data_IF_741284315737
#
_entry.id   IF_741284315737
#
_cell.length_a   1.000
_cell.length_b   1.000
_cell.length_c   1.000
_cell.angle_alpha   90.00
_cell.angle_beta   90.00
_cell.angle_gamma   90.00
#
_symmetry.space_group_name_H-M   'P 1'
#
loop_
_entity.id
_entity.type
_entity.pdbx_description
1 polymer ?
#
# COMPACT_ATOMS: atom_id res chain seq x y z
N UNK A 1 16.43 -4.12 6.51
CA UNK A 1 16.01 -5.09 7.52
C UNK A 1 17.10 -5.31 8.40
N UNK A 2 18.24 -5.22 7.89
CA UNK A 2 19.69 -5.85 8.64
C UNK A 2 19.56 -5.22 10.13
N UNK A 3 19.18 -3.96 10.46
CA UNK A 3 18.84 -3.13 11.97
C UNK A 3 17.85 -4.40 12.56
N UNK A 4 16.77 -4.63 11.98
CA UNK A 4 15.88 -5.62 12.76
C UNK A 4 15.84 -6.64 12.93
N UNK A 5 17.31 -7.25 11.81
CA UNK A 5 17.78 -8.78 11.89
C UNK A 5 18.52 -8.92 13.22
N UNK A 6 19.13 -7.81 13.52
CA UNK A 6 20.09 -7.61 14.77
C UNK A 6 19.48 -7.75 15.89
N UNK A 7 18.03 -7.13 16.05
CA UNK A 7 17.09 -7.36 17.06
C UNK A 7 16.14 -8.35 17.51
N UNK A 8 16.29 -9.39 15.96
CA UNK A 8 15.63 -10.60 15.91
C UNK A 8 16.51 -11.85 15.96
N UNK A 9 16.66 -12.85 14.48
CA UNK A 9 16.88 -14.14 14.58
C UNK A 9 17.11 -14.23 12.94
N UNK A 10 18.20 -15.01 13.20
CA UNK A 10 18.04 -16.26 11.42
C UNK A 10 17.97 -17.55 12.02
N UNK A 11 17.29 -18.39 11.14
CA UNK A 11 16.74 -19.63 11.97
C UNK A 11 16.86 -20.28 10.61
N UNK A 12 18.41 -20.92 10.46
CA UNK A 12 18.89 -21.88 9.63
C UNK A 12 19.86 -22.88 9.77
N UNK A 13 18.64 -24.14 9.39
CA UNK A 13 17.50 -24.54 9.29
C UNK A 13 16.78 -24.04 10.30
N UNK A 14 15.65 -23.91 9.61
CA UNK A 14 13.89 -23.72 10.19
C UNK A 14 13.44 -25.32 10.16
N UNK A 15 13.39 -26.04 11.21
CA UNK A 15 12.71 -27.03 11.36
C UNK A 15 11.19 -27.06 11.56
N UNK A 16 10.29 -27.09 10.93
CA UNK A 16 8.73 -27.06 11.26
C UNK A 16 7.91 -27.37 9.65
N UNK A 17 7.10 -28.56 10.52
CA UNK A 17 6.13 -29.32 9.19
C UNK A 17 5.31 -27.84 9.01
N UNK A 18 4.70 -27.64 10.03
CA UNK A 18 3.73 -26.71 9.45
C UNK A 18 4.01 -25.00 10.32
N UNK A 19 2.92 -23.88 9.20
CA UNK A 19 3.13 -22.83 9.74
C UNK A 19 3.07 -22.34 11.02
N UNK A 20 2.28 -22.78 12.02
CA UNK A 20 2.15 -22.32 13.10
C UNK A 20 3.29 -22.85 14.03
N UNK A 21 3.78 -24.08 13.78
CA UNK A 21 5.15 -24.48 14.43
C UNK A 21 6.08 -23.49 13.97
N UNK A 22 6.22 -23.37 12.69
CA UNK A 22 7.27 -22.09 12.24
C UNK A 22 7.34 -20.76 12.99
N UNK A 23 6.04 -20.59 13.09
CA UNK A 23 5.56 -18.94 13.75
C UNK A 23 6.15 -18.92 15.02
N UNK A 24 5.87 -19.93 15.92
CA UNK A 24 5.78 -20.46 17.63
C UNK A 24 8.30 -20.30 17.22
N UNK A 25 8.39 -21.46 16.71
CA UNK A 25 9.88 -21.41 16.87
C UNK A 25 10.51 -19.96 16.37
N UNK A 26 9.52 -18.93 15.41
CA UNK A 26 10.24 -17.81 15.47
C UNK A 26 10.07 -16.82 16.16
N UNK A 27 8.93 -16.92 17.12
CA UNK A 27 8.84 -16.41 18.30
C UNK A 27 9.63 -16.40 19.62
N UNK A 28 9.76 -18.20 19.86
CA UNK A 28 10.77 -18.18 20.57
C UNK A 28 12.41 -18.10 20.62
N UNK A 29 12.60 -17.41 19.37
CA UNK A 29 13.68 -16.75 19.06
C UNK A 29 14.11 -15.37 19.24
N UNK A 30 13.46 -14.67 19.73
CA UNK A 30 12.99 -13.52 19.82
C UNK A 30 13.66 -13.38 21.82
N UNK A 31 14.41 -12.60 22.12
CA UNK A 31 14.72 -12.61 23.20
C UNK A 31 13.70 -12.10 24.22
N UNK A 32 13.67 -13.28 25.34
CA UNK A 32 13.05 -12.55 26.44
C UNK A 32 11.04 -13.15 26.65
N UNK A 33 11.21 -14.02 25.51
CA UNK A 33 10.05 -14.37 25.09
C UNK A 33 9.83 -16.09 25.89
N UNK A 34 8.85 -16.38 26.64
CA UNK A 34 8.64 -17.51 27.00
C UNK A 34 7.78 -18.74 26.25
N UNK A 35 8.23 -20.12 26.27
CA UNK A 35 7.35 -21.16 25.05
C UNK A 35 5.93 -20.48 25.33
N UNK A 36 5.20 -20.69 26.53
CA UNK A 36 3.91 -20.48 26.36
C UNK A 36 3.53 -19.24 25.94
N UNK A 37 4.46 -17.95 26.13
CA UNK A 37 3.82 -16.82 25.20
C UNK A 37 4.04 -16.88 23.72
N UNK A 38 5.00 -17.52 23.62
CA UNK A 38 5.48 -18.03 22.17
C UNK A 38 3.85 -18.38 21.68
N UNK A 39 3.55 -19.85 22.16
CA UNK A 39 2.17 -20.57 21.40
C UNK A 39 0.88 -19.48 21.68
N UNK A 40 0.93 -19.08 22.57
CA UNK A 40 -0.27 -17.79 22.61
C UNK A 40 -0.33 -16.73 21.60
N UNK A 41 1.17 -16.20 21.37
CA UNK A 41 0.75 -15.43 20.22
C UNK A 41 0.94 -15.99 18.93
N UNK A 42 1.76 -17.40 18.96
CA UNK A 42 0.99 -17.66 17.62
C UNK A 42 -0.09 -18.02 17.32
N UNK A 43 -1.30 -18.59 18.33
CA UNK A 43 -2.69 -18.63 18.14
C UNK A 43 -3.04 -17.63 17.78
N UNK A 44 -2.87 -16.17 18.57
CA UNK A 44 -3.21 -14.95 18.34
C UNK A 44 -3.03 -14.51 17.19
N UNK A 45 -1.89 -14.44 16.58
CA UNK A 45 -1.50 -14.26 15.03
C UNK A 45 -2.23 -15.04 14.22
N UNK A 46 -2.08 -16.39 14.26
CA UNK A 46 -3.01 -17.48 13.35
C UNK A 46 -4.22 -16.97 13.30
N UNK A 47 -5.40 -16.54 14.30
CA UNK A 47 -6.13 -16.42 14.30
C UNK A 47 -6.98 -14.84 14.21
N UNK A 48 -5.82 -13.78 13.84
CA UNK A 48 -6.01 -12.96 12.93
C UNK A 48 -6.19 -11.40 14.08
N UNK A 49 -5.52 -12.25 15.89
CA UNK A 49 -6.08 -11.27 16.55
C UNK A 49 -4.79 -10.22 17.43
N UNK A 50 -3.25 -10.59 17.05
CA UNK A 50 -2.76 -9.46 17.08
C UNK A 50 -2.00 -9.62 15.60
N UNK A 51 -2.23 -9.00 14.71
CA UNK A 51 -1.60 -9.09 13.24
C UNK A 51 -1.74 -9.83 12.01
N UNK A 52 -1.32 -10.29 10.71
CA UNK A 52 -1.52 -10.44 9.48
C UNK A 52 -0.43 -10.99 9.34
N UNK A 53 -1.03 -12.33 8.72
CA UNK A 53 -0.14 -13.24 7.64
C UNK A 53 -0.28 -13.13 6.29
N UNK A 54 0.50 -13.35 5.55
CA UNK A 54 0.73 -12.39 3.92
C UNK A 54 1.41 -13.84 3.47
N UNK A 55 1.20 -14.43 2.08
CA UNK A 55 1.78 -15.29 1.45
C UNK A 55 2.56 -13.69 0.34
N UNK A 56 3.63 -14.06 0.41
CA UNK A 56 4.02 -12.82 -1.06
C UNK A 56 4.59 -12.99 -2.10
N UNK A 57 5.06 -14.47 -2.27
CA UNK A 57 5.30 -15.77 -2.97
C UNK A 57 5.47 -16.77 -2.79
N UNK A 58 5.30 -17.36 -3.86
CA UNK A 58 5.12 -19.33 -3.66
C UNK A 58 5.51 -19.76 -2.61
N UNK A 59 6.84 -19.00 -2.50
CA UNK A 59 7.75 -19.86 -1.27
C UNK A 59 7.71 -19.30 0.15
N UNK A 60 7.42 -18.06 -0.03
CA UNK A 60 7.50 -16.84 1.06
C UNK A 60 6.49 -16.59 1.61
N UNK A 61 6.53 -16.87 3.05
CA UNK A 61 5.05 -16.38 3.99
C UNK A 61 5.96 -15.04 5.02
N UNK A 62 5.34 -13.86 5.05
CA UNK A 62 5.26 -12.72 6.04
C UNK A 62 4.66 -13.03 6.77
N UNK A 63 4.81 -12.68 7.87
CA UNK A 63 4.17 -12.49 9.40
C UNK A 63 4.11 -11.28 10.21
N UNK A 64 3.17 -10.27 10.27
CA UNK A 64 3.08 -9.01 10.88
C UNK A 64 2.42 -9.38 11.97
N UNK A 65 3.07 -9.22 13.27
CA UNK A 65 2.63 -9.25 14.41
C UNK A 65 2.78 -8.22 15.55
N UNK A 66 2.01 -7.96 16.50
CA UNK A 66 1.98 -6.69 17.57
C UNK A 66 2.88 -7.23 18.81
N UNK A 67 3.60 -6.47 19.41
CA UNK A 67 3.89 -7.34 21.34
C UNK A 67 4.16 -5.91 21.75
N UNK A 68 3.50 -5.79 23.03
CA UNK A 68 4.05 -5.04 23.94
C UNK A 68 5.64 -5.26 24.71
N UNK A 69 6.24 -6.30 24.37
CA UNK A 69 7.50 -6.71 24.92
C UNK A 69 8.70 -6.49 24.11
N UNK A 70 8.26 -5.38 23.41
CA UNK A 70 9.37 -5.23 22.19
C UNK A 70 9.48 -3.45 21.95
N UNK A 71 10.36 -3.12 22.40
CA UNK A 71 10.50 -1.52 22.45
C UNK A 71 11.12 -0.97 21.23
N UNK A 72 11.49 -1.97 20.07
CA UNK A 72 11.80 -1.60 18.78
C UNK A 72 11.45 -2.61 17.53
N UNK A 73 11.22 -2.12 16.58
CA UNK A 73 10.74 -3.43 15.26
C UNK A 73 12.02 -4.34 15.26
N UNK A 74 11.56 -6.07 15.48
CA UNK A 74 12.70 -6.65 15.01
C UNK A 74 12.05 -7.51 13.95
N UNK A 75 12.89 -8.17 13.44
CA UNK A 75 12.49 -9.11 12.04
C UNK A 75 13.07 -10.53 12.58
N UNK A 76 13.03 -11.60 12.37
CA UNK A 76 12.98 -13.12 12.30
C UNK A 76 12.73 -13.69 11.18
N UNK A 77 13.86 -14.07 10.49
CA UNK A 77 13.99 -14.69 9.43
C UNK A 77 13.82 -16.10 9.56
N UNK A 78 13.11 -17.29 8.83
CA UNK A 78 13.55 -18.31 9.19
C UNK A 78 13.31 -19.19 7.63
N UNK A 79 14.54 -20.04 7.45
CA UNK A 79 14.71 -20.72 6.03
C UNK A 79 14.39 -22.13 6.47
N UNK A 80 13.58 -22.71 6.14
CA UNK A 80 13.10 -24.23 6.11
C UNK A 80 12.96 -25.33 4.92
N UNK A 81 14.73 -25.71 4.65
CA UNK A 81 15.08 -26.68 3.38
C UNK A 81 13.87 -28.09 3.16
N UNK A 82 12.77 -28.42 3.87
CA UNK A 82 12.10 -29.20 3.15
C UNK A 82 10.73 -28.34 3.12
N UNK A 83 10.61 -27.17 4.00
CA UNK A 83 9.48 -26.59 3.58
C UNK A 83 8.32 -26.59 4.94
N UNK A 84 7.57 -25.78 4.71
CA UNK A 84 6.23 -26.33 5.93
C UNK A 84 5.35 -26.19 5.53
N UNK A 85 3.71 -26.35 5.26
CA UNK A 85 2.50 -26.48 5.12
C UNK A 85 2.16 -25.44 5.76
N UNK A 86 1.31 -24.81 4.61
CA UNK A 86 -0.06 -23.47 4.91
C UNK A 86 -0.96 -23.34 5.65
N UNK A 87 -1.48 -22.88 6.43
CA UNK A 87 -3.12 -23.04 6.69
C UNK A 87 -3.70 -22.83 5.74
N UNK A 88 -4.96 -23.75 5.53
CA UNK A 88 -6.11 -23.45 4.56
C UNK A 88 -6.41 -22.17 4.66
N UNK A 89 -6.47 -21.39 5.48
CA UNK A 89 -7.17 -19.66 5.96
C UNK A 89 -6.39 -18.70 4.66
N UNK A 90 -5.05 -18.95 4.22
CA UNK A 90 -4.11 -18.71 3.56
C UNK A 90 -4.79 -17.79 2.17
N UNK A 91 -5.64 -19.11 1.71
CA UNK A 91 -6.23 -19.13 0.63
C UNK A 91 -7.47 -17.67 0.34
N UNK A 92 -7.90 -16.82 1.31
CA UNK A 92 -9.20 -16.41 1.02
C UNK A 92 -8.89 -14.63 1.12
N UNK A 93 -7.47 -14.21 1.54
CA UNK A 93 -6.95 -13.27 1.57
C UNK A 93 -6.25 -12.71 -0.07
N UNK A 94 -6.28 -13.24 -0.86
CA UNK A 94 -6.03 -13.31 -2.14
C UNK A 94 -7.20 -12.74 -3.04
N UNK A 95 -7.80 -11.21 -3.00
CA UNK A 95 -8.81 -10.87 -3.99
C UNK A 95 -7.96 -10.27 -5.03
N UNK A 96 -7.79 -11.01 -5.87
CA UNK A 96 -6.95 -10.04 -7.11
C UNK A 96 -7.30 -10.92 -8.37
N UNK A 97 -8.58 -11.03 -8.98
CA UNK A 97 -8.87 -11.45 -10.72
C UNK A 97 -8.86 -12.92 -10.64
N UNK A 98 -9.73 -13.08 -11.00
CA UNK A 98 -10.06 -14.47 -11.59
C UNK A 98 -9.84 -14.15 -12.74
N UNK A 99 -8.99 -15.27 -13.35
CA UNK A 99 -8.95 -15.46 -15.12
C UNK A 99 -9.43 -16.97 -14.89
N UNK A 100 -10.88 -17.10 -15.54
CA UNK A 100 -10.71 -18.43 -15.90
C UNK A 100 -10.10 -19.21 -17.25
N UNK A 101 -9.82 -20.02 -17.00
CA UNK A 101 -8.72 -21.01 -17.91
C UNK A 101 -8.55 -22.21 -17.46
N UNK A 102 -9.50 -22.92 -17.88
CA UNK A 102 -9.14 -24.83 -17.95
C UNK A 102 -8.56 -25.75 -17.77
N UNK A 103 -8.32 -26.51 -16.76
CA UNK A 103 -7.91 -27.60 -16.85
C UNK A 103 -7.03 -28.41 -15.63
N UNK A 104 -7.67 -29.18 -14.54
CA UNK A 104 -7.33 -29.33 -13.49
C UNK A 104 -6.01 -30.02 -13.28
N UNK A 105 -4.86 -29.55 -12.91
CA UNK A 105 -3.74 -30.56 -12.01
C UNK A 105 -4.05 -30.49 -10.85
N UNK A 106 -3.81 -31.76 -9.86
CA UNK A 106 -3.82 -31.76 -8.39
C UNK A 106 -3.32 -30.40 -7.86
N UNK A 107 -4.22 -29.98 -6.94
CA UNK A 107 -3.93 -29.15 -6.06
C UNK A 107 -2.93 -29.27 -4.68
N UNK A 108 -1.12 -29.06 -5.50
CA UNK A 108 -0.01 -29.01 -4.48
C UNK A 108 -0.19 -28.59 -3.38
N UNK A 109 -0.34 -28.68 -2.42
CA UNK A 109 -0.86 -28.48 -0.66
C UNK A 109 0.98 -27.10 -1.13
N UNK A 110 0.44 -25.99 -0.75
CA UNK A 110 1.57 -24.71 -1.36
C UNK A 110 2.58 -24.95 0.09
N UNK A 111 3.59 -25.43 -0.08
CA UNK A 111 4.80 -25.56 0.63
C UNK A 111 5.63 -23.69 0.75
N UNK A 112 5.53 -24.00 1.76
CA UNK A 112 6.82 -22.16 1.71
C UNK A 112 7.76 -22.90 2.77
N UNK A 113 9.20 -21.98 2.14
CA UNK A 113 10.04 -22.05 2.33
C UNK A 113 10.81 -20.95 3.32
N UNK A 114 10.17 -20.17 3.05
CA UNK A 114 11.06 -18.79 4.06
C UNK A 114 9.90 -18.20 4.93
N UNK A 115 10.33 -18.14 5.74
CA UNK A 115 8.96 -17.48 7.25
C UNK A 115 9.72 -15.89 7.30
N UNK A 116 9.49 -14.73 7.10
CA UNK A 116 9.69 -13.93 7.63
C UNK A 116 9.00 -13.35 8.88
N UNK A 117 9.08 -12.83 10.05
CA UNK A 117 8.25 -12.47 11.11
C UNK A 117 8.91 -11.13 11.79
N UNK A 118 7.78 -10.35 11.67
CA UNK A 118 8.26 -8.63 11.68
C UNK A 118 7.07 -8.33 12.67
N UNK A 119 8.19 -8.09 14.07
CA UNK A 119 6.91 -7.75 15.48
C UNK A 119 7.42 -6.68 15.70
N UNK A 120 6.45 -5.65 15.90
CA UNK A 120 5.80 -4.26 16.29
C UNK A 120 5.40 -4.00 17.58
N UNK A 121 6.55 -2.90 17.98
CA UNK A 121 5.52 -2.20 19.02
C UNK A 121 3.74 -2.02 18.51
N UNK A 122 3.36 -2.35 19.58
CA UNK A 122 1.78 -1.35 19.68
C UNK A 122 2.02 -0.35 19.00
N UNK A 123 2.83 0.96 19.99
CA UNK A 123 2.91 2.30 19.77
C UNK A 123 2.96 2.52 17.63
N UNK A 124 3.75 1.44 17.00
CA UNK A 124 4.25 1.45 16.21
C UNK A 124 3.59 0.73 14.80
N UNK A 125 1.83 0.62 15.37
CA UNK A 125 1.53 -0.38 14.38
C UNK A 125 1.19 -0.05 12.59
N UNK A 126 1.19 1.65 12.69
CA UNK A 126 1.13 2.08 11.25
C UNK A 126 2.60 1.91 10.69
N UNK A 127 3.62 1.69 11.07
CA UNK A 127 5.01 1.30 10.36
C UNK A 127 5.11 -0.05 9.92
N UNK A 128 4.28 -1.32 10.51
CA UNK A 128 3.53 -2.04 9.93
C UNK A 128 3.72 -2.87 8.95
N UNK A 129 1.96 -1.87 8.39
CA UNK A 129 1.35 -1.44 7.36
C UNK A 129 2.53 -0.78 5.83
N UNK A 130 2.97 -0.04 6.65
CA UNK A 130 3.78 0.83 5.63
C UNK A 130 5.22 -0.40 5.00
N UNK A 131 5.86 -1.45 5.92
CA UNK A 131 6.45 -2.45 5.60
C UNK A 131 6.44 -3.40 4.28
N UNK A 132 4.99 -4.16 4.58
CA UNK A 132 4.66 -5.06 3.59
C UNK A 132 4.47 -4.49 2.04
N UNK A 133 3.89 -3.56 1.32
CA UNK A 133 4.39 -3.18 0.04
C UNK A 133 5.56 -3.20 -0.55
N UNK A 134 6.80 -2.66 0.33
CA UNK A 134 8.33 -2.83 0.21
C UNK A 134 8.76 -4.48 -0.19
N UNK A 135 8.14 -4.76 0.95
CA UNK A 135 8.45 -7.03 1.29
C UNK A 135 8.20 -7.41 0.21
N UNK A 136 6.39 -7.13 -0.50
CA UNK A 136 5.75 -7.70 -1.44
C UNK A 136 6.13 -7.71 -2.55
N UNK A 137 7.35 -6.24 -2.80
CA UNK A 137 8.05 -6.01 -4.77
C UNK A 137 9.17 -6.64 -4.84
N UNK A 138 9.55 -6.39 -2.84
CA UNK A 138 11.50 -7.70 -3.03
C UNK A 138 11.20 -9.13 -3.27
N UNK A 139 9.85 -9.60 -2.25
CA UNK A 139 10.05 -10.76 -2.98
C UNK A 139 9.00 -11.43 -3.84
N UNK A 140 8.48 -10.32 -4.66
CA UNK A 140 7.89 -10.68 -6.33
C UNK A 140 8.85 -11.15 -7.41
N UNK A 141 10.44 -10.82 -6.90
CA UNK A 141 11.32 -10.46 -7.73
C UNK A 141 11.95 -12.44 -7.22
N UNK A 142 12.12 -13.23 -8.28
CA UNK A 142 12.74 -14.46 -8.02
C UNK A 142 14.18 -14.49 -7.89
N UNK A 143 14.97 -13.62 -8.46
CA UNK A 143 16.34 -13.57 -7.98
C UNK A 143 16.59 -12.55 -6.86
N UNK A 144 15.73 -12.09 -5.79
CA UNK A 144 16.08 -12.20 -4.99
C UNK A 144 15.84 -12.87 -3.53
N UNK A 145 14.91 -13.90 -4.07
CA UNK A 145 14.39 -14.73 -3.07
C UNK A 145 15.19 -16.28 -3.57
N UNK A 146 15.81 -16.51 -4.54
CA UNK A 146 16.67 -17.77 -4.72
C UNK A 146 17.73 -17.50 -3.65
N UNK A 147 18.29 -16.44 -3.85
CA UNK A 147 20.15 -16.41 -2.64
C UNK A 147 19.77 -16.31 -1.21
N UNK A 148 18.24 -16.07 -0.93
CA UNK A 148 18.02 -16.12 0.64
C UNK A 148 17.59 -17.89 0.62
N UNK A 149 17.10 -18.51 -0.33
CA UNK A 149 16.34 -19.76 -0.24
C UNK A 149 17.72 -20.99 0.34
N UNK A 150 18.85 -20.35 -0.74
CA UNK A 150 20.18 -21.20 -0.97
C UNK A 150 20.78 -20.95 0.33
N UNK A 151 20.64 -20.20 1.21
CA UNK A 151 21.37 -19.88 2.55
C UNK A 151 21.71 -21.21 3.08
N UNK A 152 22.46 -21.32 3.56
CA UNK A 152 22.76 -22.91 4.65
C UNK A 152 23.05 -22.33 5.99
N UNK A 153 23.39 -21.30 6.37
CA UNK A 153 23.61 -20.69 7.27
C UNK A 153 22.98 -19.36 7.69
N UNK A 154 23.05 -18.55 8.74
CA UNK A 154 22.45 -17.34 9.58
C UNK A 154 23.59 -16.15 8.37
N UNK A 155 25.13 -16.71 8.36
CA UNK A 155 26.22 -15.99 7.54
C UNK A 155 25.84 -15.86 6.37
N UNK A 156 25.29 -16.20 5.85
CA UNK A 156 24.91 -16.92 3.83
C UNK A 156 23.67 -15.68 3.69
N UNK A 157 22.61 -15.35 4.60
CA UNK A 157 21.59 -14.80 4.63
C UNK A 157 21.85 -13.43 5.09
N UNK A 158 22.86 -13.05 6.20
CA UNK A 158 23.41 -11.50 6.26
C UNK A 158 24.48 -11.32 4.90
N UNK A 159 25.17 -12.08 4.29
CA UNK A 159 25.53 -11.71 2.91
C UNK A 159 24.68 -11.68 2.09
N UNK A 160 23.35 -11.88 1.73
CA UNK A 160 22.47 -11.40 0.60
C UNK A 160 22.25 -9.82 0.94
N UNK A 161 22.96 -9.09 0.49
CA UNK A 161 23.24 -7.77 0.22
C UNK A 161 22.02 -6.66 -0.07
N UNK A 162 21.27 -7.43 -1.22
CA UNK A 162 19.64 -6.79 -1.29
C UNK A 162 18.56 -7.03 -0.56
N UNK A 163 18.89 -8.03 0.38
CA UNK A 163 17.97 -7.95 1.54
C UNK A 163 18.47 -7.29 2.60
N UNK A 164 19.68 -7.17 2.92
CA UNK A 164 20.18 -6.35 4.16
C UNK A 164 19.85 -5.16 4.41
N UNK A 165 20.24 -4.40 2.87
CA UNK A 165 20.35 -3.06 2.50
C UNK A 165 18.57 -2.65 2.04
N UNK A 166 17.94 -3.79 2.23
CA UNK A 166 16.74 -3.13 2.00
C UNK A 166 15.76 -2.29 3.06
N UNK A 167 15.48 -1.07 3.01
CA UNK A 167 14.76 -0.21 3.36
C UNK A 167 13.29 -0.05 3.03
N UNK A 168 12.53 -0.62 4.20
CA UNK A 168 11.27 -0.80 3.36
C UNK A 168 10.33 0.15 3.78
N UNK A 169 10.93 1.56 4.68
CA UNK A 169 10.87 2.72 4.65
C UNK A 169 10.97 3.48 3.25
N UNK A 170 12.12 3.20 2.73
CA UNK A 170 12.58 4.23 1.94
C UNK A 170 11.98 3.67 0.56
N UNK A 171 11.48 2.40 0.50
CA UNK A 171 10.88 1.82 -0.85
C UNK A 171 9.68 2.10 -1.02
N UNK A 172 8.90 2.81 -0.72
CA UNK A 172 7.70 3.33 -0.73
C UNK A 172 7.14 4.19 -2.41
N UNK A 173 6.64 3.15 -3.00
CA UNK A 173 5.91 4.04 -4.24
C UNK A 173 4.59 4.87 -4.50
N UNK A 174 4.25 5.63 -5.04
CA UNK A 174 2.81 5.92 -5.40
C UNK A 174 2.11 5.22 -5.13
N UNK A 175 2.02 4.06 -5.84
CA UNK A 175 1.04 3.10 -6.01
C UNK A 175 0.65 2.05 -4.93
N UNK A 176 1.44 2.50 -3.54
CA UNK A 176 1.62 1.67 -2.22
C UNK A 176 0.34 2.57 -1.54
N UNK A 177 -0.03 3.28 -2.08
CA UNK A 177 -0.18 4.94 -0.95
C UNK A 177 -1.47 5.29 -2.00
N UNK A 178 -1.54 5.40 -3.48
CA UNK A 178 -2.71 5.94 -3.92
C UNK A 178 -4.19 5.56 -3.98
N UNK A 179 -5.03 6.48 -3.50
CA UNK A 179 -6.95 6.44 -3.10
C UNK A 179 -7.29 6.28 -4.76
N UNK A 180 -7.67 4.76 -5.10
CA UNK A 180 -8.48 4.55 -6.45
C UNK A 180 -9.44 6.00 -6.89
N UNK A 181 -9.51 6.19 -8.30
CA UNK A 181 -10.91 6.68 -8.41
C UNK A 181 -12.04 6.85 -8.36
N UNK A 182 -12.90 6.88 -7.50
CA UNK A 182 -14.43 7.09 -7.04
C UNK A 182 -15.33 7.69 -8.28
N UNK A 183 -14.93 8.87 -8.73
CA UNK A 183 -15.80 9.61 -9.58
C UNK A 183 -14.45 10.25 -10.49
N UNK A 184 -15.18 10.07 -11.49
CA UNK A 184 -14.80 11.24 -12.84
C UNK A 184 -16.22 11.67 -13.81
N UNK A 185 -15.70 12.83 -14.77
CA UNK A 185 -16.89 13.23 -15.54
C UNK A 185 -15.91 13.17 -16.86
N UNK A 186 -17.31 13.32 -17.49
CA UNK A 186 -16.77 13.14 -18.96
C UNK A 186 -16.78 14.89 -19.88
N UNK A 187 -15.76 14.93 -20.87
CA UNK A 187 -15.84 16.45 -21.40
C UNK A 187 -17.19 17.15 -22.13
N UNK A 188 -18.28 16.63 -22.11
CA UNK A 188 -19.27 17.34 -22.37
C UNK A 188 -20.12 17.45 -21.02
N UNK A 189 -19.46 16.29 -19.93
CA UNK A 189 -21.10 16.65 -18.94
C UNK A 189 -20.79 18.01 -18.51
N UNK A 190 -22.41 18.71 -18.54
CA UNK A 190 -22.74 19.83 -17.66
C UNK A 190 -22.01 20.36 -16.97
N UNK A 191 -21.05 21.33 -16.59
CA UNK A 191 -20.58 22.03 -15.49
C UNK A 191 -21.71 21.86 -13.75
N UNK A 192 -22.79 21.87 -14.02
CA UNK A 192 -24.16 22.27 -13.44
C UNK A 192 -23.45 20.80 -12.15
N UNK A 193 -23.85 19.60 -13.39
CA UNK A 193 -23.69 18.28 -12.54
C UNK A 193 -22.21 17.89 -12.42
N UNK A 194 -21.38 18.34 -12.58
CA UNK A 194 -20.13 18.63 -11.91
C UNK A 194 -19.92 19.25 -10.62
N UNK A 195 -20.81 20.04 -10.36
CA UNK A 195 -20.44 20.93 -9.31
C UNK A 195 -21.76 20.35 -8.17
N UNK A 196 -21.97 19.49 -8.55
CA UNK A 196 -23.52 19.10 -7.82
C UNK A 196 -22.34 18.01 -7.49
N UNK A 197 -21.94 17.18 -8.04
CA UNK A 197 -21.55 15.97 -7.93
C UNK A 197 -20.51 16.36 -6.65
N UNK A 198 -19.37 17.13 -6.82
CA UNK A 198 -18.31 17.82 -5.95
C UNK A 198 -18.90 18.42 -4.65
N UNK A 199 -20.16 19.10 -4.88
CA UNK A 199 -20.65 19.38 -3.48
C UNK A 199 -21.43 18.04 -2.67
N UNK A 200 -22.19 17.30 -3.23
CA UNK A 200 -22.36 16.15 -2.69
C UNK A 200 -21.83 15.03 -2.20
N UNK A 201 -20.27 14.88 -2.64
CA UNK A 201 -19.11 13.94 -2.60
C UNK A 201 -18.12 14.77 -2.09
N UNK A 202 -18.14 16.02 -1.60
CA UNK A 202 -17.34 16.99 -0.67
C UNK A 202 -16.12 16.48 -1.36
N UNK A 203 -16.01 16.19 -2.97
CA UNK A 203 -15.09 16.63 -3.51
C UNK A 203 -14.13 17.15 -3.64
N UNK A 204 -12.93 17.65 -3.59
CA UNK A 204 -12.04 18.97 -3.67
C UNK A 204 -11.04 18.77 -5.33
N UNK A 205 -11.65 17.87 -6.49
CA UNK A 205 -11.19 17.38 -7.45
C UNK A 205 -11.91 16.29 -8.01
N UNK A 206 -12.32 16.65 -9.37
CA UNK A 206 -13.10 15.62 -10.34
C UNK A 206 -12.20 15.97 -11.38
N UNK A 207 -11.14 14.36 -12.07
CA UNK A 207 -10.86 14.17 -13.40
C UNK A 207 -12.00 14.31 -14.40
N UNK A 208 -11.59 15.08 -15.27
CA UNK A 208 -11.95 14.71 -16.80
C UNK A 208 -11.29 13.69 -17.55
N UNK A 209 -12.22 12.62 -17.71
CA UNK A 209 -11.46 11.41 -18.44
C UNK A 209 -12.05 11.53 -20.33
N UNK A 210 -11.72 10.58 -21.34
CA UNK A 210 -12.07 10.46 -22.61
C UNK A 210 -12.69 9.18 -22.49
N UNK A 211 -13.36 9.21 -23.74
CA UNK A 211 -13.46 7.58 -24.03
C UNK A 211 -12.92 6.31 -23.32
N UNK A 212 -11.98 6.61 -24.09
CA UNK A 212 -10.89 5.23 -23.23
C UNK A 212 -9.81 5.54 -22.19
N UNK A 213 -10.68 6.45 -20.80
CA UNK A 213 -10.13 6.57 -19.73
C UNK A 213 -8.99 7.15 -19.80
N UNK A 214 -8.48 8.00 -20.86
CA UNK A 214 -7.07 8.65 -20.98
C UNK A 214 -7.91 10.31 -20.36
N UNK A 215 -6.46 10.72 -19.26
CA UNK A 215 -6.64 11.99 -18.62
C UNK A 215 -6.45 12.96 -19.25
N UNK A 216 -7.92 14.02 -19.48
CA UNK A 216 -7.79 15.12 -20.08
C UNK A 216 -7.15 16.64 -19.53
N UNK A 217 -7.92 16.11 -18.14
CA UNK A 217 -7.75 17.10 -17.40
C UNK A 217 -8.24 17.44 -15.75
N UNK A 218 -8.52 18.40 -15.11
CA UNK A 218 -8.93 17.96 -13.71
C UNK A 218 -9.86 19.41 -13.52
N UNK A 219 -11.19 19.21 -12.87
CA UNK A 219 -11.94 20.53 -12.14
C UNK A 219 -11.71 20.19 -10.66
N UNK A 220 -10.75 21.58 -9.97
CA UNK A 220 -10.71 21.71 -8.85
C UNK A 220 -11.98 22.22 -7.93
N UNK A 221 -11.65 22.90 -6.73
CA UNK A 221 -12.92 23.22 -6.13
C UNK A 221 -12.46 24.98 -6.62
N UNK A 222 -10.99 25.27 -6.56
CA UNK A 222 -10.75 26.75 -6.95
C UNK A 222 -11.43 26.52 -8.66
N UNK A 223 -11.05 25.59 -9.47
CA UNK A 223 -11.91 26.32 -10.73
C UNK A 223 -13.59 26.31 -10.55
N UNK A 224 -13.70 25.73 -10.06
CA UNK A 224 -15.51 25.45 -9.58
C UNK A 224 -15.60 27.07 -8.77
N UNK A 225 -15.41 27.70 -7.78
CA UNK A 225 -15.27 28.69 -7.70
C UNK A 225 -15.09 29.71 -8.43
N UNK A 226 -14.19 29.92 -9.10
CA UNK A 226 -13.96 30.95 -10.36
C UNK A 226 -14.84 30.95 -11.53
N UNK A 227 -15.34 29.72 -11.72
CA UNK A 227 -16.67 29.43 -12.63
C UNK A 227 -18.24 30.22 -12.34
N UNK A 228 -17.95 30.15 -11.28
CA UNK A 228 -19.45 30.82 -10.14
C UNK A 228 -19.47 31.77 -10.04
N UNK A 229 -17.94 32.73 -9.66
CA UNK A 229 -18.08 33.90 -9.70
C UNK A 229 -17.81 34.75 -11.02
N UNK A 230 -17.04 33.78 -11.89
CA UNK A 230 -17.85 34.23 -13.20
C UNK A 230 -18.58 34.58 -13.86
N UNK A 231 -19.86 33.39 -13.38
CA UNK A 231 -21.28 33.63 -13.67
C UNK A 231 -22.49 34.55 -13.20
N UNK A 232 -22.01 35.07 -12.02
CA UNK A 232 -22.22 36.25 -10.98
C UNK A 232 -21.83 37.38 -11.34
N UNK A 233 -20.98 37.67 -11.94
CA UNK A 233 -20.55 38.68 -12.01
C UNK A 233 -21.37 39.46 -14.00
N UNK A 234 -21.34 38.33 -14.39
CA UNK A 234 -22.08 38.25 -16.12
C UNK A 234 -23.42 38.88 -15.46
N UNK A 235 -24.18 37.91 -14.60
CA UNK A 235 -25.94 37.89 -14.50
C UNK A 235 -25.91 39.67 -13.90
N UNK A 236 -24.37 40.61 -13.15
CA UNK A 236 -25.00 41.47 -12.19
C UNK A 236 -24.62 42.59 -13.56
N UNK A 237 -23.74 42.10 -14.43
CA UNK A 237 -23.42 42.97 -15.52
C UNK A 237 -24.76 43.80 -16.25
N UNK A 238 -25.76 43.33 -16.30
CA UNK A 238 -27.16 43.32 -17.45
C UNK A 238 -26.32 42.97 -18.63
N UNK A 239 -25.52 41.65 -19.00
CA UNK A 239 -25.29 41.02 -20.01
C UNK A 239 -26.05 40.17 -20.87
N UNK A 240 -26.82 40.62 -21.96
CA UNK A 240 -27.55 39.73 -22.46
C UNK A 240 -27.42 37.75 -22.96
N UNK A 241 -28.20 37.42 -21.73
CA UNK A 241 -27.75 36.40 -21.69
C UNK A 241 -27.31 35.28 -23.27
N UNK A 242 -26.59 34.62 -23.42
CA UNK A 242 -26.21 33.66 -24.43
C UNK A 242 -27.34 32.80 -24.28
N UNK A 243 -28.00 32.64 -25.29
CA UNK A 243 -29.78 32.11 -25.10
C UNK A 243 -29.20 30.24 -25.20
N UNK A 244 -28.26 30.26 -25.13
CA UNK A 244 -27.52 28.68 -25.11
C UNK A 244 -27.81 27.86 -23.22
N UNK A 245 -29.15 27.19 -23.38
CA UNK A 245 -30.24 26.86 -22.24
C UNK A 245 -29.28 26.04 -21.46
N UNK A 246 -27.28 25.34 -22.11
CA UNK A 246 -26.71 24.37 -21.62
C UNK A 246 -26.01 25.57 -20.89
N UNK A 247 -25.17 25.55 -19.45
CA UNK A 247 -23.98 26.48 -19.86
C UNK A 247 -22.61 25.47 -19.73
N UNK A 248 -22.00 26.05 -19.26
CA UNK A 248 -20.43 25.42 -19.37
C UNK A 248 -20.14 24.03 -19.07
N UNK A 249 -19.78 23.06 -20.61
CA UNK A 249 -19.13 22.30 -19.82
C UNK A 249 -17.55 21.76 -19.27
N UNK A 250 -17.88 20.68 -18.86
CA UNK A 250 -16.39 20.02 -18.16
C UNK A 250 -14.92 20.59 -18.96
N UNK A 251 -15.30 20.16 -20.00
CA UNK A 251 -13.97 20.74 -21.28
C UNK A 251 -13.74 21.97 -21.22
N UNK A 252 -14.52 23.07 -20.80
CA UNK A 252 -14.54 24.52 -21.04
C UNK A 252 -14.27 25.15 -19.47
N UNK A 253 -14.39 24.19 -18.44
CA UNK A 253 -14.01 24.61 -16.97
C UNK A 253 -12.82 23.75 -16.94
N UNK A 254 -12.03 22.46 -17.03
CA UNK A 254 -11.22 21.99 -16.82
C UNK A 254 -9.92 22.52 -17.14
N UNK A 255 -9.39 22.41 -15.89
CA UNK A 255 -6.93 22.54 -15.94
C UNK A 255 -7.06 21.35 -16.59
N UNK A 256 -6.14 21.74 -18.16
CA UNK A 256 -5.83 21.01 -18.65
C UNK A 256 -4.16 20.60 -18.38
N UNK A 257 -3.15 21.67 -18.03
CA UNK A 257 -2.26 21.60 -17.75
C UNK A 257 -2.21 21.38 -16.18
N UNK A 258 -2.02 19.87 -16.29
CA UNK A 258 -1.95 19.49 -14.66
C UNK A 258 -0.59 18.38 -14.55
N UNK A 259 -0.33 18.87 -13.27
CA UNK A 259 0.90 18.30 -12.93
C UNK A 259 0.37 16.85 -12.45
N UNK A 260 1.01 15.69 -12.89
CA UNK A 260 1.01 14.14 -12.76
C UNK A 260 2.27 13.70 -12.50
N UNK A 261 1.61 12.22 -11.23
CA UNK A 261 3.27 11.22 -11.18
C UNK A 261 2.62 9.99 -11.29
N UNK A 262 3.58 9.35 -11.91
CA UNK A 262 3.73 7.86 -12.46
C UNK A 262 3.10 7.35 -10.76
N UNK A 263 2.63 6.15 -11.31
CA UNK A 263 2.32 5.10 -9.87
C UNK A 263 3.65 4.11 -9.74
N UNK A 264 4.65 4.17 -10.43
CA UNK A 264 6.20 4.00 -9.91
C UNK A 264 7.05 4.74 -9.35
N UNK A 265 6.39 6.06 -9.22
CA UNK A 265 7.59 6.84 -8.44
C UNK A 265 7.32 7.05 -7.19
N UNK A 266 8.90 7.07 -6.46
CA UNK A 266 9.01 7.36 -5.12
C UNK A 266 8.27 8.04 -4.02
N UNK A 267 7.56 7.54 -3.09
CA UNK A 267 6.36 8.76 -2.71
C UNK A 267 7.54 9.81 -1.94
N UNK A 268 8.59 9.55 -1.67
CA UNK A 268 9.17 10.85 -0.77
C UNK A 268 9.71 12.23 -2.49
N UNK A 269 10.05 10.88 -3.56
CA UNK A 269 10.19 12.33 -4.94
C UNK A 269 7.83 13.03 -5.00
N UNK A 270 7.22 12.39 -4.83
CA UNK A 270 6.15 12.65 -4.96
C UNK A 270 5.53 14.15 -4.29
N UNK A 271 6.22 13.67 -2.92
CA UNK A 271 6.43 14.66 -1.77
C UNK A 271 6.86 15.61 -1.92
N UNK A 272 7.86 15.55 -2.32
CA UNK A 272 9.08 16.88 -3.30
C UNK A 272 8.68 17.80 -3.91
N UNK A 273 7.75 17.21 -5.28
CA UNK A 273 6.89 17.34 -5.72
C UNK A 273 5.67 18.51 -4.93
N UNK A 274 4.71 18.05 -4.40
CA UNK A 274 3.91 18.88 -3.80
C UNK A 274 4.55 19.76 -2.81
N UNK A 275 5.63 19.99 -2.15
CA UNK A 275 6.02 20.85 -1.50
C UNK A 275 6.71 22.29 -2.54
N UNK A 276 7.76 21.84 -3.75
CA UNK A 276 8.30 22.54 -4.49
C UNK A 276 6.83 23.30 -4.94
N UNK A 277 5.82 22.40 -5.62
CA UNK A 277 4.64 23.57 -6.36
C UNK A 277 3.63 23.67 -5.84
N UNK A 278 4.04 23.58 -4.37
CA UNK A 278 2.76 24.05 -3.55
C UNK A 278 1.21 23.73 -3.94
N UNK A 279 1.18 22.53 -4.45
CA UNK A 279 0.07 21.46 -4.67
C UNK A 279 -0.76 20.83 -3.28
N UNK A 280 -1.96 20.74 -3.18
CA UNK A 280 -2.28 19.73 -1.90
C UNK A 280 -2.52 17.76 -2.67
N UNK A 281 -2.75 17.89 -3.88
CA UNK A 281 -2.94 16.82 -4.54
C UNK A 281 -2.25 16.58 -5.98
N UNK A 282 -1.61 15.27 -6.25
CA UNK A 282 -1.67 15.14 -7.74
C UNK A 282 -2.11 14.06 -8.06
N UNK A 283 -2.48 14.06 -9.18
CA UNK A 283 -3.49 13.13 -10.24
C UNK A 283 -2.06 11.67 -10.84
N UNK A 284 -2.67 10.62 -10.06
CA UNK A 284 -1.64 9.74 -10.85
C UNK A 284 -1.80 8.67 -11.90
N UNK A 285 -1.33 8.40 -12.94
CA UNK A 285 -1.08 8.44 -14.03
C UNK A 285 -0.32 6.93 -13.97
N UNK A 286 -1.16 5.63 -14.66
CA UNK A 286 -0.67 4.80 -15.33
C UNK A 286 -0.94 4.36 -17.20
N UNK A 287 -0.08 4.38 -17.75
CA UNK A 287 0.15 4.00 -19.12
C UNK A 287 -0.70 4.95 -19.69
N UNK A 288 -0.91 6.79 -19.15
CA UNK A 288 -1.59 7.47 -19.99
C UNK A 288 -3.21 7.61 -19.37
N UNK A 289 -3.84 6.34 -18.22
CA UNK A 289 -4.62 6.39 -17.68
C UNK A 289 -4.62 6.94 -16.26
N UNK A 290 -5.29 7.60 -15.94
CA UNK A 290 -5.41 8.52 -14.35
C UNK A 290 -5.96 7.41 -13.40
N UNK A 291 -5.63 6.46 -12.30
CA UNK A 291 -5.39 5.49 -11.60
C UNK A 291 -5.93 6.05 -10.12
N UNK A 292 -5.67 7.29 -9.88
CA UNK A 292 -6.07 8.06 -8.56
C UNK A 292 -5.37 9.19 -8.21
N UNK A 293 -5.48 9.74 -6.71
CA UNK A 293 -4.63 10.64 -6.24
C UNK A 293 -4.09 10.64 -5.73
N UNK A 294 -2.92 10.82 -5.28
CA UNK A 294 -1.79 11.17 -3.95
C UNK A 294 -2.53 12.70 -3.22
N UNK A 295 -2.94 12.58 -2.08
CA UNK A 295 -2.87 13.79 -1.22
C UNK A 295 -1.61 13.90 -0.16
N UNK A 296 -1.62 15.23 0.07
CA UNK A 296 -1.05 15.38 1.17
C UNK A 296 -0.58 14.81 2.45
N UNK A 297 -2.10 14.74 2.48
CA UNK A 297 -2.60 13.94 4.13
C UNK A 297 -1.95 12.58 4.16
N UNK A 298 -2.62 12.16 2.83
CA UNK A 298 -1.88 10.50 2.67
C UNK A 298 -0.49 10.58 2.60
N UNK A 299 -0.12 11.21 2.12
CA UNK A 299 1.80 11.19 2.15
C UNK A 299 2.55 11.37 3.81
N UNK A 300 1.68 12.27 4.41
CA UNK A 300 1.99 12.52 5.57
C UNK A 300 1.91 10.90 6.26
N UNK A 301 0.50 10.22 6.42
CA UNK A 301 0.11 9.11 6.92
C UNK A 301 1.15 8.53 6.74
N UNK A 302 1.49 7.83 5.85
CA UNK A 302 2.81 7.14 5.07
C UNK A 302 4.16 7.09 5.49
N UNK A 303 4.47 8.12 5.72
CA UNK A 303 6.14 8.91 5.60
C UNK A 303 5.90 9.12 7.73
N UNK A 304 5.00 9.56 8.23
CA UNK A 304 4.87 9.82 9.51
C UNK A 304 4.27 9.09 9.87
N UNK A 305 4.39 7.52 10.76
CA UNK A 305 3.63 7.12 11.62
C UNK A 305 3.49 8.20 13.39
N UNK A 306 2.19 8.72 12.45
CA UNK A 306 1.79 8.88 14.30
C UNK A 306 2.09 8.63 15.30
N UNK A 307 2.19 8.84 16.55
CA UNK A 307 2.13 8.22 17.86
C UNK A 307 0.61 8.18 17.86
N UNK A 308 0.37 6.52 18.29
CA UNK A 308 -1.32 6.59 18.50
C UNK A 308 -1.62 7.54 19.21
N UNK A 309 -2.45 8.08 19.18
CA UNK A 309 -3.60 9.34 19.90
C UNK A 309 -3.57 8.01 21.12
N UNK A 310 -3.69 8.89 22.07
CA UNK A 310 -3.75 8.33 23.29
C UNK A 310 -5.16 8.74 23.29
N UNK A 311 -6.08 7.76 23.35
CA UNK A 311 -7.46 7.43 23.54
C UNK A 311 -7.93 7.92 25.23
N UNK A 312 -8.39 9.50 24.70
CA UNK A 312 -8.81 9.89 26.35
C UNK A 312 -9.76 8.93 26.83
N UNK A 313 -9.49 8.22 28.11
CA UNK A 313 -10.43 7.62 29.22
C UNK A 313 -11.75 8.78 29.30
#
# INVERSE_FOLDING_TARGET
>A
VAEMLRRGAILVPLDAPDLKRALTSAFLAVSGVSDEEAEKRTTDLVGGASGEIHRVHDRVVVALAESDSVEEICAVIGIAPVGFMGDEADAASGSGAAQEGVGGAPQDNPHSEILLLLITPRRFVSLRDQMLPSLKRFFREEENVAPILNARSADDVVRVAAFMDLDPHQSLLVEDVVEPIQYRVYPDTPYSEVADLMVRRELQAVPVVGEDYEFLGLITTGDAMRELVSQARAENAGGIYSTTREGPTARQVMTRTVMCVSEEQSLIEAASIMVNRNVEQLPVIRDGEMVGFLTRGEVLRWLFPGKPSEEKE
#
